data_IF_207033393771
#
_entry.id   IF_207033393771
#
_cell.length_a   1.000
_cell.length_b   1.000
_cell.length_c   1.000
_cell.angle_alpha   90.00
_cell.angle_beta   90.00
_cell.angle_gamma   90.00
#
_symmetry.space_group_name_H-M   'P 1'
#
loop_
_entity.id
_entity.type
_entity.pdbx_description
1 polymer ?
#
# COMPACT_ATOMS: atom_id res chain seq x y z
N UNK A 1 -8.64 -31.01 5.49
CA UNK A 1 -9.70 -30.34 5.84
C UNK A 1 -10.32 -29.76 4.57
N UNK A 2 -11.74 -29.62 4.60
CA UNK A 2 -12.49 -28.69 3.76
C UNK A 2 -12.31 -27.40 3.51
N UNK A 3 -12.01 -26.83 2.28
CA UNK A 3 -11.50 -25.64 1.73
C UNK A 3 -12.89 -24.99 1.76
N UNK A 4 -12.58 -23.54 2.35
CA UNK A 4 -13.87 -22.95 3.19
C UNK A 4 -14.43 -22.20 1.73
N UNK A 5 -15.39 -21.34 1.33
CA UNK A 5 -15.77 -20.66 0.52
C UNK A 5 -16.18 -18.80 1.62
N UNK A 6 -15.44 -18.01 0.69
CA UNK A 6 -15.88 -16.67 0.81
C UNK A 6 -17.38 -16.36 1.62
N UNK A 7 -17.29 -15.63 2.63
CA UNK A 7 -18.33 -15.23 2.93
C UNK A 7 -19.23 -13.76 2.07
N UNK A 8 -20.43 -14.04 1.95
CA UNK A 8 -21.23 -12.98 1.64
C UNK A 8 -21.30 -11.77 2.20
N UNK A 9 -20.52 -11.55 3.66
CA UNK A 9 -20.33 -10.51 3.98
C UNK A 9 -18.69 -10.18 4.18
N UNK A 10 -17.70 -10.98 3.68
CA UNK A 10 -16.67 -11.07 3.22
C UNK A 10 -16.27 -10.32 1.83
N UNK A 11 -17.73 -10.86 1.04
CA UNK A 11 -17.14 -10.40 -0.14
C UNK A 11 -17.81 -9.24 -0.18
N UNK A 12 -18.50 -8.84 -0.06
CA UNK A 12 -19.23 -7.16 0.29
C UNK A 12 -17.96 -6.12 1.14
N UNK A 13 -17.29 -6.25 1.82
CA UNK A 13 -16.22 -5.92 2.42
C UNK A 13 -15.17 -5.54 1.36
N UNK A 14 -14.58 -6.80 1.34
CA UNK A 14 -13.65 -6.65 0.02
C UNK A 14 -13.88 -6.12 -0.94
N UNK A 15 -14.95 -6.24 -1.85
CA UNK A 15 -15.83 -5.15 -3.19
C UNK A 15 -15.83 -3.65 -2.35
N UNK A 16 -15.95 -3.09 -1.23
CA UNK A 16 -16.29 -1.80 -0.57
C UNK A 16 -14.51 -1.24 -0.74
N UNK A 17 -13.65 -2.14 -0.22
CA UNK A 17 -11.92 -1.92 -0.23
C UNK A 17 -11.74 -1.54 -1.54
N UNK A 18 -11.92 -2.37 -2.48
CA UNK A 18 -11.77 -2.04 -3.94
C UNK A 18 -11.85 -0.66 -4.44
N UNK A 19 -13.66 -0.52 -4.05
CA UNK A 19 -14.09 0.92 -4.87
C UNK A 19 -13.05 2.24 -3.83
N UNK A 20 -12.85 2.02 -2.56
CA UNK A 20 -12.40 3.05 -1.82
C UNK A 20 -10.86 3.07 -2.64
N UNK A 21 -9.95 1.96 -2.55
CA UNK A 21 -8.37 2.00 -3.48
C UNK A 21 -8.84 2.89 -4.88
N UNK A 22 -9.53 2.60 -5.45
CA UNK A 22 -9.80 3.17 -7.23
C UNK A 22 -9.94 4.55 -6.76
N UNK A 23 -10.54 5.55 -5.99
CA UNK A 23 -10.80 6.86 -5.18
C UNK A 23 -9.57 7.11 -4.44
N UNK A 24 -9.42 6.67 -3.72
CA UNK A 24 -7.98 6.79 -3.17
C UNK A 24 -6.76 7.23 -4.26
N UNK A 25 -6.77 6.04 -5.29
CA UNK A 25 -5.83 6.08 -6.33
C UNK A 25 -5.89 7.20 -7.27
N UNK A 26 -7.14 7.69 -7.53
CA UNK A 26 -7.57 9.02 -8.65
C UNK A 26 -7.52 10.18 -7.76
N UNK A 27 -7.36 10.40 -5.94
CA UNK A 27 -6.35 11.37 -5.17
C UNK A 27 -5.42 11.35 -4.86
N UNK A 28 -4.65 10.45 -4.91
CA UNK A 28 -2.99 10.52 -4.65
C UNK A 28 -2.89 10.73 -6.28
N UNK A 29 -3.62 10.27 -7.53
CA UNK A 29 -3.31 10.91 -9.12
C UNK A 29 -3.39 12.77 -8.94
N UNK A 30 -4.02 13.22 -8.35
CA UNK A 30 -4.67 14.65 -8.54
C UNK A 30 -3.90 15.27 -7.48
N UNK A 31 -3.19 14.52 -6.58
CA UNK A 31 -2.24 15.45 -6.20
C UNK A 31 -0.90 15.33 -6.61
N UNK A 32 -0.18 14.18 -6.95
CA UNK A 32 1.17 14.29 -7.57
C UNK A 32 1.04 14.91 -9.13
N UNK A 33 -0.31 15.46 -9.39
CA UNK A 33 -0.54 16.49 -10.63
C UNK A 33 -0.60 17.90 -10.08
N UNK A 34 -1.01 18.10 -8.85
CA UNK A 34 -1.14 19.18 -8.01
C UNK A 34 0.63 19.56 -7.79
N UNK A 35 1.54 18.92 -7.42
CA UNK A 35 2.57 18.65 -6.76
C UNK A 35 3.67 19.02 -8.21
N UNK A 36 3.20 18.31 -9.09
CA UNK A 36 3.82 18.66 -10.51
C UNK A 36 3.93 19.81 -11.14
N UNK A 37 2.76 20.86 -10.78
CA UNK A 37 2.33 22.06 -11.27
C UNK A 37 2.90 23.02 -9.94
N UNK A 38 3.05 22.26 -9.50
CA UNK A 38 4.63 23.29 -8.44
C UNK A 38 3.46 24.32 -7.60
N UNK A 39 2.14 23.71 -6.54
CA UNK A 39 1.29 24.08 -6.06
C UNK A 39 1.97 24.63 -4.52
N UNK A 40 2.08 25.67 -4.58
CA UNK A 40 2.61 26.25 -3.36
C UNK A 40 2.42 26.15 -2.17
N UNK A 41 0.74 26.07 -1.90
CA UNK A 41 0.34 25.52 -0.57
C UNK A 41 0.31 24.03 -0.09
N UNK A 42 0.47 23.45 -1.53
CA UNK A 42 0.82 21.55 -0.95
C UNK A 42 2.22 21.55 -0.77
N UNK A 43 3.32 22.38 -1.51
CA UNK A 43 4.42 22.32 -1.12
C UNK A 43 5.11 23.24 0.40
N UNK A 44 4.21 24.15 0.32
CA UNK A 44 4.40 24.57 1.39
C UNK A 44 4.07 23.62 3.19
N UNK A 45 2.76 22.96 3.32
CA UNK A 45 2.94 21.90 4.03
C UNK A 45 3.66 20.83 3.96
N UNK A 46 4.22 20.13 2.84
CA UNK A 46 5.44 19.61 3.02
C UNK A 46 6.89 19.43 3.27
N UNK A 47 7.07 21.10 2.90
CA UNK A 47 8.33 21.87 3.40
C UNK A 47 8.44 22.29 5.25
N UNK A 48 7.42 21.67 5.96
CA UNK A 48 6.89 21.71 7.32
C UNK A 48 7.17 20.28 8.28
N UNK A 49 7.36 19.93 7.46
CA UNK A 49 7.40 18.29 8.39
C UNK A 49 9.03 17.46 7.08
N UNK A 50 9.68 16.87 8.55
CA UNK A 50 10.72 15.97 7.71
C UNK A 50 9.88 14.92 6.50
N UNK A 51 10.78 14.17 5.60
CA UNK A 51 10.30 13.70 4.47
C UNK A 51 9.62 12.53 4.68
N UNK A 52 8.67 12.20 4.03
CA UNK A 52 7.65 11.08 4.47
C UNK A 52 8.42 9.84 4.51
N UNK A 53 9.64 9.83 3.57
CA UNK A 53 9.95 8.48 3.36
C UNK A 53 10.74 7.82 4.92
N UNK A 54 10.61 8.93 5.79
CA UNK A 54 11.65 8.48 6.88
C UNK A 54 10.54 7.66 7.89
N UNK A 55 8.89 8.05 7.34
CA UNK A 55 8.02 6.73 8.11
C UNK A 55 8.30 5.16 7.30
N UNK A 56 8.77 4.96 5.90
CA UNK A 56 8.89 3.93 5.66
C UNK A 56 10.07 3.19 6.62
N UNK A 57 10.57 3.24 7.83
CA UNK A 57 11.30 2.54 9.10
C UNK A 57 10.08 1.99 9.58
N UNK A 58 9.07 2.89 9.82
CA UNK A 58 8.27 2.00 10.55
C UNK A 58 7.24 0.76 10.20
N UNK A 59 6.73 0.18 10.63
CA UNK A 59 6.00 -0.97 10.19
C UNK A 59 4.57 -0.83 9.33
N UNK A 60 3.91 -1.18 8.18
CA UNK A 60 2.87 -0.39 7.60
C UNK A 60 1.49 -0.61 8.54
N UNK A 61 1.46 -1.33 8.91
CA UNK A 61 0.35 -0.79 10.71
C UNK A 61 0.36 -0.04 11.47
N UNK A 62 1.85 0.84 11.67
CA UNK A 62 2.12 1.53 12.29
C UNK A 62 1.72 3.43 11.80
N UNK A 63 2.17 2.83 10.36
CA UNK A 63 1.59 4.05 9.86
C UNK A 63 0.25 3.78 9.78
N UNK A 64 -0.70 3.05 9.12
CA UNK A 64 -2.11 3.21 9.23
C UNK A 64 -2.77 3.55 10.77
N UNK A 65 -1.87 2.83 11.93
CA UNK A 65 -2.40 3.69 13.17
C UNK A 65 -2.51 4.91 13.21
N UNK A 66 -0.97 5.71 12.44
CA UNK A 66 -0.61 6.92 12.79
C UNK A 66 -1.80 7.96 11.79
N UNK A 67 -2.24 7.24 11.02
CA UNK A 67 -2.96 7.82 9.94
C UNK A 67 -4.16 8.20 10.83
N UNK A 68 -4.89 6.68 10.79
CA UNK A 68 -5.78 7.00 11.87
C UNK A 68 -6.31 7.75 12.39
N UNK A 69 -4.71 7.94 13.64
CA UNK A 69 -5.18 8.97 14.83
C UNK A 69 -5.28 10.67 14.42
N UNK A 70 -4.04 10.96 13.12
CA UNK A 70 -3.92 11.93 12.78
C UNK A 70 -5.54 12.58 12.22
N UNK A 71 -6.48 11.59 12.19
CA UNK A 71 -7.88 11.49 11.49
C UNK A 71 -9.17 11.92 12.57
N UNK A 72 -8.91 11.75 13.99
CA UNK A 72 -9.73 11.66 14.91
C UNK A 72 -10.42 10.23 15.27
N UNK A 73 -9.86 9.19 14.77
CA UNK A 73 -10.20 7.95 14.94
C UNK A 73 -9.65 7.15 15.83
N UNK A 74 -8.85 7.95 17.06
CA UNK A 74 -8.10 7.15 18.28
C UNK A 74 -9.51 6.35 18.93
N UNK A 75 -10.06 6.88 19.62
CA UNK A 75 -10.90 6.39 20.75
C UNK A 75 -11.78 5.38 19.96
N UNK A 76 -12.15 5.46 18.31
CA UNK A 76 -13.05 4.31 17.24
C UNK A 76 -11.82 3.28 17.93
N UNK A 77 -10.46 3.01 17.39
CA UNK A 77 -9.53 2.31 17.11
C UNK A 77 -9.50 1.74 18.88
N UNK A 78 -9.36 2.29 20.20
CA UNK A 78 -9.51 1.74 21.47
C UNK A 78 -10.49 0.85 21.39
N UNK A 79 -11.90 1.57 21.26
CA UNK A 79 -12.68 0.56 21.24
C UNK A 79 -13.48 -0.61 20.75
N UNK A 80 -12.99 -0.50 18.84
CA UNK A 80 -12.47 -1.65 18.09
C UNK A 80 -11.39 -2.81 18.88
N UNK A 81 -10.45 -2.59 19.84
CA UNK A 81 -9.62 -3.40 20.59
C UNK A 81 -10.14 -4.08 21.56
N UNK A 82 -11.26 -3.67 22.11
CA UNK A 82 -11.95 -4.30 22.72
C UNK A 82 -13.22 -5.39 22.75
N UNK A 83 -13.91 -5.27 21.37
CA UNK A 83 -14.53 -6.25 21.15
C UNK A 83 -14.81 -7.25 20.87
N UNK A 84 -15.46 -8.24 21.01
CA UNK A 84 -14.97 -9.71 21.44
C UNK A 84 -15.24 -10.50 19.90
N UNK A 85 -16.21 -9.76 19.26
CA UNK A 85 -16.13 -10.51 17.44
C UNK A 85 -15.25 -9.03 16.36
N UNK A 86 -14.06 -9.28 16.59
CA UNK A 86 -13.30 -7.64 16.24
C UNK A 86 -13.12 -8.37 14.34
N UNK A 87 -13.73 -9.18 13.94
CA UNK A 87 -14.17 -9.11 12.60
C UNK A 87 -15.18 -8.49 11.68
N UNK A 88 -16.46 -8.20 12.55
CA UNK A 88 -17.58 -7.46 12.38
C UNK A 88 -17.31 -6.34 12.68
N UNK A 89 -16.94 -6.11 13.84
CA UNK A 89 -16.76 -4.44 14.02
C UNK A 89 -16.00 -3.52 13.71
N UNK A 90 -14.45 -4.31 12.80
CA UNK A 90 -13.44 -3.91 11.69
C UNK A 90 -13.93 -3.83 10.19
N UNK A 91 -15.12 -4.50 10.04
CA UNK A 91 -15.74 -4.14 8.80
C UNK A 91 -16.88 -2.95 8.73
N UNK A 92 -17.26 -2.90 10.09
CA UNK A 92 -18.13 -1.59 10.19
C UNK A 92 -17.35 -0.55 10.60
N UNK A 93 -16.23 -0.04 10.95
CA UNK A 93 -15.13 0.75 11.32
C UNK A 93 -15.20 0.83 9.87
N UNK A 94 -14.60 0.15 8.86
CA UNK A 94 -14.03 0.92 7.80
C UNK A 94 -15.11 1.16 6.81
N UNK A 95 -15.79 0.68 7.00
CA UNK A 95 -17.37 0.90 6.39
C UNK A 95 -17.62 2.68 6.28
N UNK A 96 -17.61 2.79 7.86
CA UNK A 96 -17.94 3.67 8.16
C UNK A 96 -16.90 5.29 7.94
N UNK A 97 -15.76 4.53 7.98
CA UNK A 97 -14.71 5.89 7.94
C UNK A 97 -14.55 5.96 6.28
N UNK A 98 -15.43 5.35 5.81
CA UNK A 98 -15.30 4.78 3.95
C UNK A 98 -16.35 6.34 3.90
N UNK A 99 -17.57 5.97 4.58
CA UNK A 99 -18.80 6.74 3.87
C UNK A 99 -18.16 8.41 4.48
N UNK A 100 -17.74 8.78 5.93
CA UNK A 100 -16.91 10.00 6.13
C UNK A 100 -16.20 10.84 5.09
N UNK A 101 -15.17 9.37 4.61
CA UNK A 101 -14.34 10.38 3.16
C UNK A 101 -15.21 10.74 2.08
N UNK A 102 -16.44 9.94 1.79
CA UNK A 102 -17.30 10.27 0.61
C UNK A 102 -18.24 11.31 0.87
N UNK A 103 -18.66 11.62 1.63
CA UNK A 103 -19.12 13.17 2.41
C UNK A 103 -18.35 13.87 2.98
N UNK A 104 -17.12 13.93 2.15
CA UNK A 104 -16.56 15.26 2.23
C UNK A 104 -16.45 15.91 3.79
N UNK A 105 -16.49 15.54 4.84
CA UNK A 105 -16.51 15.47 6.57
C UNK A 105 -15.17 15.42 6.74
N UNK A 106 -14.43 14.64 6.07
CA UNK A 106 -12.35 14.68 6.20
C UNK A 106 -11.62 15.53 5.83
N UNK A 107 -12.12 16.38 4.57
CA UNK A 107 -11.86 17.25 3.84
C UNK A 107 -11.91 18.38 4.24
N UNK A 108 -13.32 18.83 4.80
CA UNK A 108 -13.72 19.94 5.78
C UNK A 108 -12.81 19.71 7.12
N UNK A 109 -12.81 18.84 8.08
CA UNK A 109 -12.07 18.53 8.93
C UNK A 109 -10.58 18.78 8.70
N UNK A 110 -9.83 18.44 7.49
CA UNK A 110 -8.67 18.52 7.30
C UNK A 110 -8.47 20.44 6.83
N UNK A 111 -9.21 20.66 6.47
CA UNK A 111 -9.25 22.47 6.16
C UNK A 111 -9.15 23.40 7.45
N UNK A 112 -9.82 22.82 8.42
CA UNK A 112 -9.69 23.97 9.39
C UNK A 112 -8.32 23.62 10.60
N UNK A 113 -7.56 22.77 10.52
CA UNK A 113 -6.28 22.01 10.80
C UNK A 113 -5.04 22.86 10.63
N UNK A 114 -4.34 23.76 11.94
CA UNK A 114 -3.11 24.12 11.36
C UNK A 114 -2.23 24.06 10.64
N UNK A 115 -1.43 24.81 9.57
CA UNK A 115 -0.58 23.95 8.17
C UNK A 115 0.51 23.32 8.83
N UNK A 116 0.95 23.29 10.12
CA UNK A 116 1.96 22.36 10.59
C UNK A 116 1.05 20.90 10.70
N UNK A 117 0.13 20.71 10.91
CA UNK A 117 -0.74 19.34 11.40
C UNK A 117 -1.29 19.05 9.80
N UNK A 118 -1.40 19.52 9.04
CA UNK A 118 -1.99 19.29 7.58
C UNK A 118 -0.56 18.74 6.89
N UNK A 119 0.49 19.47 7.39
CA UNK A 119 1.67 18.49 6.58
C UNK A 119 2.09 17.27 6.90
N UNK A 120 1.92 16.95 8.59
CA UNK A 120 1.86 15.59 8.86
C UNK A 120 0.73 14.64 8.58
N UNK A 121 -0.58 15.44 8.29
CA UNK A 121 -1.54 14.39 7.41
C UNK A 121 -1.25 13.77 6.19
N UNK A 122 -0.89 15.01 5.75
CA UNK A 122 0.43 14.57 4.24
C UNK A 122 0.92 14.13 4.03
N UNK A 123 2.28 14.01 5.06
CA UNK A 123 3.26 13.11 4.91
C UNK A 123 2.94 11.78 5.26
N UNK A 124 2.18 11.38 6.42
CA UNK A 124 1.71 10.16 6.42
C UNK A 124 0.60 9.64 5.40
N UNK A 125 -0.04 10.33 4.72
CA UNK A 125 -0.82 9.78 3.85
C UNK A 125 -0.02 9.63 2.47
N UNK A 126 1.05 10.33 2.24
CA UNK A 126 1.94 9.66 1.09
C UNK A 126 2.53 8.61 1.27
N UNK A 127 2.84 8.19 2.64
CA UNK A 127 3.97 7.14 2.90
C UNK A 127 2.55 5.72 3.13
N UNK A 128 1.33 6.13 3.55
CA UNK A 128 0.77 5.16 3.46
C UNK A 128 0.25 4.51 1.96
N UNK A 129 -0.19 5.72 1.11
CA UNK A 129 0.21 6.09 -0.27
C UNK A 129 1.33 4.79 -1.17
N UNK A 130 2.41 5.26 -0.69
CA UNK A 130 3.86 4.17 -1.19
C UNK A 130 3.51 3.00 -0.62
N UNK A 131 3.52 2.84 0.36
CA UNK A 131 2.70 1.47 0.92
C UNK A 131 1.78 0.27 -0.04
N UNK A 132 0.72 1.26 -0.43
CA UNK A 132 -0.14 0.28 -1.15
C UNK A 132 0.36 -0.06 -2.66
N UNK A 133 0.97 1.47 -2.99
CA UNK A 133 1.52 0.94 -4.39
C UNK A 133 3.03 0.03 -4.76
N UNK A 134 3.33 -0.24 -3.40
CA UNK A 134 4.32 -1.23 -2.94
C UNK A 134 3.67 -3.03 -3.06
N UNK A 135 2.72 -2.79 -2.95
CA UNK A 135 2.10 -4.27 -2.40
C UNK A 135 1.08 -4.50 -3.98
N UNK A 136 0.92 -3.77 -4.61
CA UNK A 136 0.32 -3.63 -5.84
C UNK A 136 1.50 -4.22 -6.88
N UNK A 137 2.68 -3.24 -7.07
CA UNK A 137 3.78 -3.80 -8.15
C UNK A 137 4.58 -5.21 -7.62
N UNK A 138 4.87 -5.57 -5.93
CA UNK A 138 5.74 -6.02 -5.52
C UNK A 138 4.98 -7.42 -4.42
N UNK A 139 3.70 -7.30 -4.07
CA UNK A 139 3.16 -7.89 -2.44
C UNK A 139 3.94 -7.65 -1.74
N UNK A 140 4.71 -6.18 -1.75
CA UNK A 140 5.43 -6.05 -0.20
C UNK A 140 5.14 -4.39 -0.18
N UNK A 141 4.70 -4.06 1.16
CA UNK A 141 4.70 -2.75 1.13
C UNK A 141 6.44 -1.85 1.45
N UNK A 142 6.29 -0.59 1.15
CA UNK A 142 7.15 0.21 1.54
C UNK A 142 8.31 -0.20 2.31
N UNK A 143 7.85 -0.31 3.54
CA UNK A 143 8.18 -0.46 4.80
C UNK A 143 8.79 -2.06 4.94
N UNK A 144 8.15 -2.86 4.18
CA UNK A 144 9.17 -4.32 4.35
C UNK A 144 9.91 -4.61 3.34
N UNK A 145 9.97 -3.75 2.11
CA UNK A 145 11.19 -3.66 1.16
C UNK A 145 12.42 -2.90 1.84
N UNK A 146 12.09 -1.72 2.64
CA UNK A 146 13.25 -0.93 3.43
C UNK A 146 13.34 -1.99 4.65
N UNK A 147 12.85 -2.59 5.13
CA UNK A 147 13.41 -3.40 6.49
C UNK A 147 14.00 -4.62 6.05
N UNK A 148 13.96 -4.61 4.69
CA UNK A 148 14.92 -5.82 4.04
C UNK A 148 16.21 -5.35 3.03
N UNK A 149 16.09 -3.91 3.17
CA UNK A 149 17.25 -3.71 2.03
C UNK A 149 18.48 -4.05 2.48
N UNK A 150 18.68 -3.83 3.93
CA UNK A 150 19.88 -4.51 4.68
C UNK A 150 20.83 -5.55 4.33
N UNK A 151 19.74 -6.59 4.20
CA UNK A 151 19.88 -8.24 3.72
C UNK A 151 20.35 -8.45 2.01
N UNK A 152 19.21 -7.36 1.59
CA UNK A 152 19.63 -7.91 0.14
C UNK A 152 18.65 -6.41 -0.51
N UNK A 153 19.98 -6.22 -1.23
CA UNK A 153 19.80 -4.76 -2.09
C UNK A 153 18.45 -4.51 -3.06
N UNK A 154 18.51 -5.51 -3.46
CA UNK A 154 17.53 -5.50 -4.62
C UNK A 154 16.08 -4.91 -4.27
N UNK A 155 15.83 -5.03 -2.81
CA UNK A 155 14.69 -4.58 -1.65
C UNK A 155 14.65 -2.82 -1.81
N UNK A 156 15.58 -2.89 -1.73
CA UNK A 156 16.01 -1.36 -1.61
C UNK A 156 15.62 -0.93 -3.21
N UNK A 157 16.50 -1.31 -4.14
CA UNK A 157 16.04 -0.89 -5.76
C UNK A 157 14.25 -1.00 -5.68
N UNK A 158 13.92 -2.34 -5.33
CA UNK A 158 12.43 -2.42 -5.83
C UNK A 158 11.50 -1.07 -4.51
N UNK A 159 12.18 -0.70 -3.60
CA UNK A 159 11.44 0.30 -2.75
C UNK A 159 11.46 1.70 -3.35
N UNK A 160 12.73 2.14 -3.78
CA UNK A 160 13.11 3.49 -4.95
C UNK A 160 12.60 3.38 -6.12
N UNK A 161 11.95 2.13 -6.50
CA UNK A 161 11.67 2.58 -7.72
C UNK A 161 9.79 2.51 -7.51
N UNK A 162 9.24 2.28 -6.30
CA UNK A 162 7.84 2.72 -6.22
C UNK A 162 8.29 3.94 -5.10
N UNK A 163 8.38 4.54 -4.55
CA UNK A 163 8.68 6.24 -4.10
C UNK A 163 10.16 6.47 -4.18
N UNK A 164 10.25 7.64 -4.96
CA UNK A 164 11.65 8.20 -5.34
C UNK A 164 11.95 8.84 -3.92
N UNK A 165 11.14 9.03 -2.94
CA UNK A 165 11.75 9.74 -1.40
C UNK A 165 12.46 8.50 -0.79
N UNK A 166 11.99 7.45 -0.83
CA UNK A 166 12.58 6.49 -0.37
C UNK A 166 14.48 6.86 -0.08
N UNK A 167 15.30 7.29 -1.21
CA UNK A 167 16.31 7.41 -1.18
C UNK A 167 17.13 8.33 -0.39
N UNK A 168 16.04 9.07 0.82
CA UNK A 168 16.01 9.95 2.01
C UNK A 168 15.72 9.10 3.57
N UNK A 169 15.35 8.04 3.24
CA UNK A 169 14.98 7.10 4.38
C UNK A 169 15.98 6.78 4.86
N UNK A 170 16.25 6.91 6.22
CA UNK A 170 17.65 6.74 6.82
C UNK A 170 18.39 5.33 6.47
N UNK A 171 17.79 4.60 6.51
CA UNK A 171 18.44 3.15 6.34
C UNK A 171 19.05 2.79 4.90
N UNK A 172 17.75 2.96 3.92
CA UNK A 172 18.54 3.53 2.40
C UNK A 172 19.66 4.04 2.23
N UNK A 173 19.47 5.47 2.91
CA UNK A 173 20.82 6.50 2.79
C UNK A 173 22.22 6.01 3.41
N UNK A 174 21.80 5.37 4.27
CA UNK A 174 23.23 4.14 4.90
C UNK A 174 23.59 3.75 3.99
N UNK A 175 23.09 2.73 3.20
CA UNK A 175 23.59 1.61 2.02
C UNK A 175 24.05 2.62 0.69
N UNK A 176 23.30 3.59 0.37
CA UNK A 176 24.16 4.33 -0.72
C UNK A 176 25.30 5.30 0.12
N UNK A 177 25.28 6.07 0.88
CA UNK A 177 26.43 6.03 1.62
C UNK A 177 27.76 4.84 1.83
N UNK A 178 27.12 4.07 2.03
CA UNK A 178 28.43 2.83 1.98
C UNK A 178 29.13 2.36 0.41
N UNK A 179 27.66 2.08 -0.17
CA UNK A 179 28.33 1.90 -1.73
C UNK A 179 29.74 3.61 -2.04
N UNK A 180 28.78 4.01 -1.71
CA UNK A 180 29.56 5.68 -2.48
C UNK A 180 31.13 5.07 -2.03
N UNK A 181 31.58 5.35 -0.92
CA UNK A 181 32.43 4.92 -0.06
C UNK A 181 33.62 3.55 -0.70
N UNK A 182 32.42 2.60 -1.23
CA UNK A 182 33.00 1.27 -1.96
C UNK A 182 33.30 1.61 -3.07
N UNK A 183 33.00 2.59 -3.67
CA UNK A 183 32.95 3.10 -5.21
C UNK A 183 32.37 2.20 -5.52
N UNK A 184 31.37 1.08 -5.28
CA UNK A 184 30.46 0.30 -5.84
C UNK A 184 29.69 0.83 -7.27
N UNK A 185 30.35 0.92 -8.52
CA UNK A 185 29.87 1.28 -9.24
C UNK A 185 28.23 0.79 -9.83
N UNK A 186 28.31 -0.79 -9.56
CA UNK A 186 27.53 -1.59 -9.90
C UNK A 186 26.06 -1.42 -9.23
N UNK A 187 25.67 -1.02 -7.87
CA UNK A 187 24.96 -0.81 -6.96
C UNK A 187 24.73 0.84 -7.33
N UNK A 188 25.10 1.51 -7.62
CA UNK A 188 24.98 3.07 -7.72
C UNK A 188 24.24 3.40 -9.34
N UNK A 189 24.94 2.46 -10.63
CA UNK A 189 23.80 2.28 -11.73
C UNK A 189 22.59 1.61 -11.94
N UNK A 190 22.50 0.39 -10.62
CA UNK A 190 20.93 -0.08 -10.24
C UNK A 190 20.23 1.01 -9.39
N UNK A 191 20.59 1.90 -8.53
CA UNK A 191 19.88 3.17 -7.71
C UNK A 191 19.47 3.72 -9.33
N UNK A 192 20.46 4.55 -9.82
CA UNK A 192 20.34 5.63 -11.08
C UNK A 192 18.86 4.75 -11.70
N UNK A 193 18.84 3.20 -12.21
CA UNK A 193 17.75 2.97 -13.15
C UNK A 193 16.46 2.82 -12.31
N UNK A 194 16.48 2.36 -11.18
CA UNK A 194 15.25 2.51 -9.81
C UNK A 194 14.82 3.77 -9.71
N UNK A 195 15.67 5.02 -10.08
CA UNK A 195 15.07 6.14 -9.71
C UNK A 195 14.21 6.88 -11.09
N UNK A 196 15.00 6.88 -11.88
CA UNK A 196 14.77 6.74 -13.70
C UNK A 196 13.34 5.88 -14.03
N UNK A 197 13.23 4.92 -13.36
CA UNK A 197 12.17 3.68 -13.51
C UNK A 197 12.15 3.09 -14.88
N UNK A 198 13.41 3.08 -15.29
CA UNK A 198 13.86 2.67 -16.43
C UNK A 198 14.17 1.47 -16.35
N UNK A 199 14.00 0.12 -15.68
CA UNK A 199 13.71 -1.02 -15.58
C UNK A 199 11.85 -1.31 -15.73
N UNK A 200 11.87 -2.55 -16.97
CA UNK A 200 10.58 -2.54 -17.49
C UNK A 200 9.77 -2.48 -16.62
N UNK A 201 8.74 -1.74 -16.09
CA UNK A 201 7.62 -2.18 -15.67
C UNK A 201 6.88 -3.45 -15.18
N UNK A 202 6.20 -3.80 -14.26
CA UNK A 202 5.91 -5.09 -14.24
C UNK A 202 4.36 -4.59 -14.99
N UNK A 203 3.88 -5.81 -15.08
CA UNK A 203 2.29 -5.95 -15.82
C UNK A 203 1.70 -5.14 -15.13
N UNK A 204 1.09 -4.09 -15.32
CA UNK A 204 -0.06 -2.76 -14.32
C UNK A 204 -1.36 -3.79 -14.79
N UNK A 205 -1.50 -4.32 -15.55
CA UNK A 205 -2.72 -5.38 -16.00
C UNK A 205 -3.38 -6.50 -14.46
N UNK A 206 -1.88 -6.42 -13.28
CA UNK A 206 -2.32 -7.15 -12.28
C UNK A 206 -2.20 -6.61 -11.18
N UNK A 207 -2.15 -5.43 -10.84
CA UNK A 207 -1.73 -4.69 -9.71
C UNK A 207 -3.08 -4.73 -8.46
N UNK A 208 -4.32 -4.58 -9.06
CA UNK A 208 -5.97 -4.53 -8.57
C UNK A 208 -5.91 -6.08 -8.12
N UNK A 209 -5.54 -7.35 -8.81
CA UNK A 209 -5.25 -8.54 -7.83
C UNK A 209 -4.30 -8.70 -6.91
N UNK A 210 -3.23 -8.27 -7.24
CA UNK A 210 -2.06 -8.35 -6.37
C UNK A 210 -2.71 -7.60 -4.90
N UNK A 211 -3.20 -6.61 -5.01
CA UNK A 211 -3.93 -6.15 -3.51
C UNK A 211 -4.62 -6.48 -3.50
N UNK A 212 -6.11 -6.91 -4.04
CA UNK A 212 -7.05 -7.69 -3.22
C UNK A 212 -6.67 -9.35 -2.75
N UNK A 213 -5.46 -10.06 -3.35
CA UNK A 213 -4.97 -11.20 -2.65
C UNK A 213 -4.30 -10.67 -1.81
N UNK A 214 -3.62 -9.60 -0.88
CA UNK A 214 -3.59 -9.32 0.20
C UNK A 214 -4.68 -9.41 1.06
N UNK A 215 -5.74 -8.68 0.87
CA UNK A 215 -6.91 -8.27 1.58
C UNK A 215 -7.52 -9.44 1.64
N UNK A 216 -7.34 -10.40 0.46
CA UNK A 216 -8.13 -11.69 0.94
C UNK A 216 -7.44 -12.65 1.84
N UNK A 217 -6.56 -12.35 1.73
CA UNK A 217 -5.54 -13.40 2.89
C UNK A 217 -5.41 -12.47 4.07
N UNK A 218 -5.65 -11.30 4.50
CA UNK A 218 -5.69 -11.03 5.80
C UNK A 218 -7.40 -11.20 6.21
N UNK A 219 -8.45 -10.80 5.63
CA UNK A 219 -9.45 -11.23 5.70
C UNK A 219 -9.80 -12.94 6.17
N UNK A 220 -9.96 -13.50 5.39
CA UNK A 220 -10.00 -15.24 5.26
C UNK A 220 -8.73 -16.11 5.64
N UNK A 221 -7.33 -15.52 4.73
CA UNK A 221 -6.67 -16.53 4.80
C UNK A 221 -6.42 -17.02 3.97
N UNK A 222 -5.52 -17.10 2.57
CA UNK A 222 -5.45 -17.65 1.19
C UNK A 222 -5.48 -18.65 1.23
N UNK A 223 -4.87 -19.63 2.17
CA UNK A 223 -4.51 -21.21 2.65
C UNK A 223 -5.89 -21.80 2.69
N UNK A 224 -6.81 -20.66 3.17
CA UNK A 224 -8.00 -21.24 3.58
C UNK A 224 -9.28 -22.05 2.39
N UNK A 225 -9.00 -21.13 1.28
CA UNK A 225 -9.25 -21.12 0.09
C UNK A 225 -9.18 -22.08 -1.22
N UNK A 226 -9.83 -22.12 -2.00
CA UNK A 226 -9.37 -23.15 -3.05
C UNK A 226 -9.02 -22.18 -4.34
N UNK A 227 -8.14 -22.72 -4.88
CA UNK A 227 -7.23 -22.31 -6.61
C UNK A 227 -8.41 -21.79 -7.22
N UNK A 228 -9.30 -22.33 -6.99
CA UNK A 228 -10.71 -22.46 -8.30
C UNK A 228 -11.63 -21.07 -7.55
N UNK A 229 -11.85 -21.61 -6.26
CA UNK A 229 -12.44 -20.01 -5.42
C UNK A 229 -12.05 -18.85 -5.52
N UNK A 230 -10.15 -18.94 -5.65
CA UNK A 230 -10.13 -17.44 -5.56
C UNK A 230 -10.19 -17.08 -7.29
N UNK A 231 -10.20 -17.79 -7.93
CA UNK A 231 -10.02 -17.75 -9.22
C UNK A 231 -11.41 -16.74 -9.80
N UNK A 232 -12.01 -17.79 -9.32
CA UNK A 232 -14.26 -17.40 -9.40
C UNK A 232 -14.15 -16.43 -8.84
N UNK A 233 -13.59 -15.88 -7.93
CA UNK A 233 -13.96 -14.72 -7.08
C UNK A 233 -13.11 -13.13 -7.45
N UNK A 234 -12.06 -13.61 -7.96
CA UNK A 234 -11.45 -12.08 -8.94
C UNK A 234 -11.68 -11.74 -10.29
N UNK A 235 -12.28 -12.65 -10.51
CA UNK A 235 -12.67 -13.17 -12.16
C UNK A 235 -13.94 -12.82 -12.63
N UNK A 236 -15.14 -13.21 -11.58
CA UNK A 236 -16.23 -13.34 -12.00
C UNK A 236 -16.84 -12.28 -11.19
N UNK A 237 -16.69 -11.97 -10.33
CA UNK A 237 -17.31 -11.35 -8.57
C UNK A 237 -16.19 -9.72 -8.41
N UNK A 238 -15.61 -9.45 -8.34
CA UNK A 238 -14.71 -8.81 -8.44
C UNK A 238 -14.06 -7.78 -10.02
N UNK A 239 -13.80 -8.98 -10.69
CA UNK A 239 -13.89 -8.44 -11.91
C UNK A 239 -12.66 -7.29 -12.29
N UNK A 240 -11.32 -8.15 -11.37
CA UNK A 240 -9.72 -7.94 -11.24
C UNK A 240 -9.00 -8.73 -11.61
N UNK A 241 -9.38 -9.64 -12.17
CA UNK A 241 -8.25 -10.62 -12.61
C UNK A 241 -8.94 -11.07 -14.40
N UNK A 242 -7.72 -11.13 -15.13
CA UNK A 242 -7.97 -11.30 -16.64
C UNK A 242 -8.45 -12.76 -16.87
N UNK A 243 -9.86 -12.95 -17.37
CA UNK A 243 -10.44 -13.88 -17.87
C UNK A 243 -9.88 -13.90 -19.40
N UNK A 244 -9.21 -13.44 -19.76
CA UNK A 244 -9.06 -13.23 -21.41
C UNK A 244 -7.91 -14.63 -21.87
N UNK A 245 -7.32 -15.07 -20.99
CA UNK A 245 -6.15 -16.09 -21.03
C UNK A 245 -6.17 -17.00 -21.82
N UNK A 246 -5.34 -17.80 -22.64
CA UNK A 246 -5.67 -18.98 -22.90
C UNK A 246 -5.70 -20.28 -21.56
N UNK A 247 -4.91 -20.06 -20.51
CA UNK A 247 -5.34 -21.10 -19.26
C UNK A 247 -5.04 -19.54 -17.75
N UNK A 248 -6.64 -18.50 -17.85
CA UNK A 248 -5.97 -18.27 -16.68
C UNK A 248 -6.06 -18.76 -15.55
N UNK A 249 -6.50 -19.91 -14.65
CA UNK A 249 -6.30 -20.57 -13.65
C UNK A 249 -5.00 -20.79 -13.30
N UNK A 250 -4.08 -21.53 -13.97
CA UNK A 250 -2.32 -21.79 -14.11
C UNK A 250 -1.75 -20.36 -14.16
N UNK A 251 -1.92 -19.32 -14.38
CA UNK A 251 -1.32 -18.37 -14.49
C UNK A 251 -1.97 -17.65 -13.51
N UNK A 252 -2.89 -17.64 -12.27
CA UNK A 252 -3.14 -17.06 -11.09
C UNK A 252 -2.89 -17.88 -10.04
N UNK A 253 -1.92 -19.59 -10.80
CA UNK A 253 -1.48 -20.70 -9.84
C UNK A 253 0.06 -20.22 -9.57
N UNK A 254 0.88 -19.42 -10.74
CA UNK A 254 1.87 -19.09 -10.71
C UNK A 254 1.98 -17.69 -10.03
N UNK A 255 1.44 -17.19 -9.87
CA UNK A 255 0.91 -15.55 -9.56
C UNK A 255 1.14 -16.09 -7.83
N UNK A 256 0.07 -16.57 -7.22
CA UNK A 256 -0.07 -17.25 -5.93
C UNK A 256 0.97 -18.16 -5.48
N UNK A 257 1.85 -18.77 -6.20
CA UNK A 257 3.29 -19.31 -5.98
C UNK A 257 4.37 -18.28 -5.59
N UNK A 258 4.47 -17.45 -7.01
CA UNK A 258 5.22 -16.58 -6.35
C UNK A 258 5.05 -15.34 -5.21
N UNK A 259 3.50 -14.95 -4.84
CA UNK A 259 3.43 -14.26 -3.71
C UNK A 259 3.90 -14.80 -2.49
N UNK A 260 4.17 -16.55 -2.31
CA UNK A 260 3.86 -17.31 -1.47
C UNK A 260 5.74 -17.23 -0.90
N UNK A 261 6.51 -17.08 -1.88
CA UNK A 261 7.73 -17.14 -2.27
C UNK A 261 8.68 -15.96 -1.76
N UNK A 262 7.84 -15.06 -1.89
CA UNK A 262 8.29 -13.32 -1.77
C UNK A 262 8.11 -13.00 -0.20
N UNK A 263 6.84 -13.31 0.39
CA UNK A 263 6.55 -13.64 1.91
C UNK A 263 7.03 -14.12 2.86
N UNK A 264 7.75 -15.17 1.86
CA UNK A 264 8.42 -16.41 3.29
C UNK A 264 7.55 -17.28 3.34
N UNK A 265 6.46 -17.46 3.15
CA UNK A 265 5.30 -18.54 3.81
C UNK A 265 4.91 -19.34 2.79
#
# INVERSE_FOLDING_TARGET
>A
MTKKKLTNKSKTFIGEVKDVIRTTQADKKEIDEEIAKGNKELLAFLQRVEPWAWLYSLSHEMILVLFLETIGERERMVELAEVEDKEEARMEFFSNLTNRAKNEELYDEFGELEPDEQGVIMAVFLALMGNMEGLKRYSLTVSEMVSRATDDHEFLFKAVAVDRSVVSNPIVAKEIGMASICQDEAFMNLLAKSITRTKPIHRAKLDETRFMLEIIDEVQGLDMLSNEHIAEYLQNELGVYPSDGKDPESALKKLLQRRKLIKGT
#
